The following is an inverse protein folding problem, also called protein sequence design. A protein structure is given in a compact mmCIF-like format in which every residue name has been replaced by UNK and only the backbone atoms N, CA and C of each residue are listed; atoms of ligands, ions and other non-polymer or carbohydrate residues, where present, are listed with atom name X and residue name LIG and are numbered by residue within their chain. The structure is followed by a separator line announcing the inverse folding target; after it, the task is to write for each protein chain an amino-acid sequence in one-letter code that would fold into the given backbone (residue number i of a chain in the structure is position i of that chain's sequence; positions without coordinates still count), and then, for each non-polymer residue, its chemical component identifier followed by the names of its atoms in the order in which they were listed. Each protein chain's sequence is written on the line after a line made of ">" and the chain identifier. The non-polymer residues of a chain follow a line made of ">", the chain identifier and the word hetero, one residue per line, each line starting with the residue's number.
data_IF_715268060286
#
_entry.id   IF_715268060286
#
_cell.length_a   1.000
_cell.length_b   1.000
_cell.length_c   1.000
_cell.angle_alpha   90.00
_cell.angle_beta   90.00
_cell.angle_gamma   90.00
#
_symmetry.space_group_name_H-M   'P 1'
#
loop_
_entity.id
_entity.type
_entity.pdbx_description
1 polymer ?
#
# COMPACT_ATOMS: atom_id res chain seq x y z
N UNK A 1 -4.20 -22.50 -2.55
CA UNK A 1 -3.27 -21.69 -3.82
C UNK A 1 -3.59 -20.76 -1.98
N UNK A 2 -1.84 -20.25 -1.14
CA UNK A 2 -1.40 -19.54 -0.23
C UNK A 2 -1.30 -18.48 -0.92
N UNK A 3 -2.21 -17.79 -1.04
CA UNK A 3 -1.21 -16.05 -1.14
C UNK A 3 -0.85 -15.17 -0.52
N UNK A 4 0.31 -14.49 -0.01
CA UNK A 4 0.68 -13.84 0.97
C UNK A 4 0.48 -12.44 0.37
N UNK A 5 -0.28 -11.56 1.66
CA UNK A 5 -0.30 -9.64 0.61
C UNK A 5 0.42 -9.31 1.79
N UNK A 6 1.30 -8.44 1.45
CA UNK A 6 2.19 -7.38 2.51
C UNK A 6 1.53 -5.53 1.59
N UNK A 7 0.93 -5.07 2.38
CA UNK A 7 0.33 -3.95 2.19
C UNK A 7 1.46 -2.56 2.26
N UNK A 8 2.40 -2.43 1.68
CA UNK A 8 3.19 -1.14 1.71
C UNK A 8 2.74 0.11 1.43
N UNK A 9 2.51 1.31 2.43
CA UNK A 9 2.06 2.38 1.93
C UNK A 9 4.04 3.39 1.48
N UNK A 10 3.60 4.39 0.01
CA UNK A 10 4.64 4.92 -0.16
C UNK A 10 3.95 6.26 0.02
N UNK A 11 4.67 7.07 1.10
CA UNK A 11 4.54 8.63 1.30
C UNK A 11 6.15 9.04 0.79
N UNK A 12 5.66 10.21 -0.27
CA UNK A 12 6.16 11.02 -0.98
C UNK A 12 5.50 11.87 -1.42
N UNK A 13 6.50 13.34 -2.16
CA UNK A 13 5.84 14.59 -2.14
C UNK A 13 5.09 14.32 -3.27
N UNK A 14 4.95 13.12 -4.64
CA UNK A 14 4.58 12.72 -5.34
C UNK A 14 2.91 12.49 -5.48
N UNK A 15 2.95 11.64 -4.55
CA UNK A 15 2.17 11.07 -3.81
C UNK A 15 1.37 12.00 -3.06
N UNK A 16 1.81 12.74 -2.37
CA UNK A 16 0.95 13.80 -1.89
C UNK A 16 0.67 14.57 -3.02
N UNK A 17 1.14 15.00 -3.92
CA UNK A 17 0.50 15.95 -4.74
C UNK A 17 -0.66 15.79 -5.46
N UNK A 18 -0.65 14.25 -5.92
CA UNK A 18 -1.85 13.46 -7.09
C UNK A 18 -2.78 13.21 -5.73
N UNK A 19 -2.39 12.88 -4.64
CA UNK A 19 -3.39 12.80 -3.32
C UNK A 19 -4.49 14.33 -3.68
N UNK A 20 -4.02 15.76 -3.44
CA UNK A 20 -4.10 16.99 -3.67
C UNK A 20 -5.09 17.18 -4.64
N UNK A 21 -4.66 16.51 -5.54
CA UNK A 21 -5.26 16.57 -7.28
C UNK A 21 -6.16 16.24 -6.91
N UNK A 22 -6.10 14.63 -7.05
CA UNK A 22 -8.03 13.75 -6.62
C UNK A 22 -8.87 14.59 -6.13
N UNK A 23 -8.51 15.15 -4.63
CA UNK A 23 -9.57 15.44 -3.92
C UNK A 23 -9.72 16.99 -4.23
N UNK A 24 -9.34 17.56 -5.55
CA UNK A 24 -9.66 19.04 -5.60
C UNK A 24 -9.24 20.08 -4.78
N UNK A 25 -7.74 19.80 -4.31
CA UNK A 25 -7.08 20.78 -3.21
C UNK A 25 -6.20 21.39 -4.03
N UNK A 26 -6.03 22.66 -3.21
CA UNK A 26 -5.09 23.78 -3.53
C UNK A 26 -3.22 23.42 -3.80
N UNK A 27 -3.07 22.38 -4.63
CA UNK A 27 -1.40 22.31 -4.47
C UNK A 27 -0.19 23.41 -4.65
N UNK A 28 -0.52 24.48 -4.74
CA UNK A 28 0.05 25.86 -4.51
C UNK A 28 0.02 25.55 -2.97
N UNK A 29 -0.96 25.38 -2.35
CA UNK A 29 -1.09 25.76 -0.76
C UNK A 29 -0.14 25.06 0.07
N UNK A 30 0.95 25.44 0.58
CA UNK A 30 2.05 24.99 1.15
C UNK A 30 2.22 24.40 2.51
N UNK A 31 0.81 24.96 3.14
CA UNK A 31 0.80 25.02 4.81
C UNK A 31 -0.78 23.76 4.43
N UNK A 32 -1.47 23.96 3.49
CA UNK A 32 -2.44 22.79 3.59
C UNK A 32 -1.45 21.86 2.52
N UNK A 33 -0.70 21.04 1.86
CA UNK A 33 0.13 20.71 1.35
C UNK A 33 0.75 19.47 2.82
N UNK A 34 1.44 20.50 3.77
CA UNK A 34 2.01 20.23 4.68
C UNK A 34 1.22 19.77 5.55
N UNK A 35 -0.15 19.88 6.02
CA UNK A 35 -1.18 19.42 6.96
C UNK A 35 -1.32 18.08 6.09
N UNK A 36 -1.48 17.58 4.85
CA UNK A 36 -2.06 16.65 4.28
C UNK A 36 -1.01 15.18 4.62
N UNK A 37 0.20 15.92 3.92
CA UNK A 37 1.78 14.71 4.49
C UNK A 37 1.97 14.59 5.70
N UNK A 38 1.79 15.27 6.60
CA UNK A 38 1.81 14.95 7.92
C UNK A 38 0.44 14.36 8.79
N UNK A 39 -0.76 14.38 7.86
CA UNK A 39 -2.18 13.32 8.22
C UNK A 39 -1.86 11.86 7.78
N UNK A 40 -1.47 12.06 6.21
CA UNK A 40 -0.69 10.69 5.84
C UNK A 40 0.39 10.23 6.38
N UNK A 41 1.57 10.54 6.97
CA UNK A 41 2.40 10.23 7.82
C UNK A 41 2.04 9.26 9.25
N UNK A 42 0.79 10.32 9.76
CA UNK A 42 0.76 9.86 11.29
C UNK A 42 -0.36 8.40 10.87
N UNK A 43 -1.12 8.72 9.77
CA UNK A 43 -2.15 7.52 9.66
C UNK A 43 -1.47 6.44 9.21
N UNK A 44 0.06 6.29 8.34
CA UNK A 44 0.89 5.40 7.94
C UNK A 44 1.65 4.98 9.06
N UNK A 45 1.95 5.46 10.02
CA UNK A 45 2.69 5.05 11.20
C UNK A 45 1.85 4.20 12.38
N UNK A 46 0.50 4.91 12.58
CA UNK A 46 -0.76 3.93 13.27
C UNK A 46 -0.69 3.10 12.51
N UNK A 47 -0.70 2.84 11.03
CA UNK A 47 -1.03 1.39 10.53
C UNK A 47 0.38 0.20 10.58
N UNK A 48 1.60 1.17 10.66
CA UNK A 48 2.71 0.40 10.45
C UNK A 48 3.00 -0.51 12.08
N UNK A 49 2.40 0.23 13.52
CA UNK A 49 2.41 0.14 14.51
C UNK A 49 1.35 -0.88 14.49
N UNK A 50 0.39 -1.45 14.40
CA UNK A 50 -0.84 -2.21 14.18
C UNK A 50 -0.35 -3.45 13.43
N UNK A 51 0.56 -3.64 12.48
CA UNK A 51 1.34 -4.73 12.55
C UNK A 51 2.11 -5.62 13.14
N UNK A 52 2.34 -4.94 14.20
CA UNK A 52 2.65 -5.50 15.12
C UNK A 52 2.31 -6.62 15.93
N UNK A 53 1.08 -6.54 15.63
CA UNK A 53 -0.44 -7.43 16.55
C UNK A 53 -0.70 -8.26 15.53
N UNK A 54 0.26 -8.46 14.21
CA UNK A 54 -0.38 -9.62 13.45
C UNK A 54 -1.02 -9.23 11.58
N UNK A 55 -0.85 -9.84 10.81
CA UNK A 55 -1.69 -9.46 9.36
C UNK A 55 -2.79 -9.40 9.71
N UNK A 56 -3.64 -10.54 10.09
CA UNK A 56 -5.22 -10.03 9.85
C UNK A 56 -5.22 -9.13 10.83
N UNK A 57 -5.34 -8.33 12.07
CA UNK A 57 -5.81 -7.28 12.21
C UNK A 57 -5.49 -5.93 12.12
N UNK A 58 -3.76 -5.76 10.93
CA UNK A 58 -3.34 -4.78 10.61
C UNK A 58 -4.28 -4.43 9.44
N UNK A 59 -4.67 -5.87 8.74
CA UNK A 59 -5.37 -5.57 6.89
C UNK A 59 -6.72 -5.08 8.03
N UNK A 60 -7.45 -5.60 8.64
CA UNK A 60 -8.92 -5.04 9.28
C UNK A 60 -8.90 -3.89 9.43
N UNK A 61 -7.39 -3.13 10.44
CA UNK A 61 -7.11 -1.76 10.56
C UNK A 61 -7.14 -0.71 9.86
N UNK A 62 -5.83 -1.70 8.52
CA UNK A 62 -6.02 -0.47 7.34
C UNK A 62 -7.15 -0.16 6.60
N UNK A 63 -7.97 -1.45 6.54
CA UNK A 63 -9.53 -1.14 5.79
C UNK A 63 -10.03 -0.64 6.19
N UNK A 64 -10.40 -0.24 7.61
CA UNK A 64 -11.58 0.43 8.40
C UNK A 64 -10.78 2.05 8.16
N UNK A 65 -9.30 2.07 8.27
CA UNK A 65 -8.78 3.52 7.96
C UNK A 65 -9.10 4.59 6.79
N UNK A 66 -8.79 3.55 6.34
CA UNK A 66 -9.40 3.85 4.53
C UNK A 66 -10.90 4.21 4.82
N UNK A 67 -11.88 3.36 4.96
CA UNK A 67 -13.10 3.95 4.62
C UNK A 67 -13.47 4.86 5.62
N UNK A 68 -12.78 5.13 6.90
CA UNK A 68 -13.17 6.80 7.14
C UNK A 68 -12.76 8.00 6.62
N UNK A 69 -12.04 7.84 5.91
CA UNK A 69 -11.16 8.85 5.31
C UNK A 69 -11.76 8.88 3.47
N UNK A 70 -12.84 7.88 3.84
CA UNK A 70 -13.72 8.16 2.76
C UNK A 70 -14.84 9.55 2.77
N UNK A 71 -15.11 9.77 4.12
CA UNK A 71 -15.80 11.00 4.78
C UNK A 71 -15.47 12.21 4.27
N UNK A 72 -16.06 13.09 4.18
CA UNK A 72 -15.54 14.47 3.79
C UNK A 72 -15.13 15.20 5.23
N UNK A 73 -14.03 16.01 5.15
CA UNK A 73 -13.52 16.80 6.05
C UNK A 73 -13.13 15.79 8.00
N UNK A 74 -12.98 14.29 7.56
CA UNK A 74 -12.58 13.69 8.51
C UNK A 74 -10.81 14.05 9.05
N UNK A 75 -11.05 14.25 10.24
CA UNK A 75 -9.70 14.47 10.89
C UNK A 75 -9.19 13.31 11.34
N UNK A 76 -7.82 13.00 11.34
CA UNK A 76 -7.36 11.70 12.34
C UNK A 76 -6.68 12.84 13.61
N UNK A 77 -7.40 12.15 14.25
CA UNK A 77 -7.01 11.88 16.02
C UNK A 77 -6.70 10.78 17.04
N UNK A 78 -6.05 10.99 17.93
CA UNK A 78 -5.95 9.49 18.68
C UNK A 78 -6.90 8.80 18.71
N UNK A 79 -8.34 9.54 19.46
CA UNK A 79 -9.60 8.89 19.22
C UNK A 79 -9.24 8.35 18.37
N UNK A 80 -10.11 8.79 17.23
CA UNK A 80 -10.42 7.85 15.76
C UNK A 80 -9.71 6.78 15.78
N UNK A 81 -8.26 6.71 15.68
CA UNK A 81 -7.38 6.07 15.39
C UNK A 81 -7.40 4.85 16.86
N UNK A 82 -7.71 5.15 18.33
CA UNK A 82 -8.37 3.93 18.75
C UNK A 82 -9.33 3.10 18.46
N UNK A 83 -10.77 4.05 18.00
CA UNK A 83 -11.33 3.28 17.53
C UNK A 83 -11.48 2.71 16.35
N UNK A 84 -10.65 2.90 15.74
CA UNK A 84 -10.85 1.91 14.73
C UNK A 84 -9.78 0.87 14.99
N UNK A 85 -8.92 0.62 15.83
CA UNK A 85 -8.02 -0.21 16.50
C UNK A 85 -8.77 -1.50 17.31
N UNK A 86 -9.59 -0.96 18.27
CA UNK A 86 -10.78 -1.44 19.02
C UNK A 86 -11.65 -2.21 17.89
N UNK A 87 -12.21 -1.91 16.83
CA UNK A 87 -12.88 -2.45 15.74
C UNK A 87 -12.20 -3.66 15.12
N UNK A 88 -10.75 -3.57 14.84
CA UNK A 88 -10.05 -3.95 14.24
C UNK A 88 -9.35 -5.05 15.43
N UNK A 89 -9.89 -5.32 16.75
CA UNK A 89 -9.34 -6.55 18.03
C UNK A 89 -8.25 -6.10 18.01
N UNK A 90 -7.47 -5.20 17.98
CA UNK A 90 -5.89 -4.68 18.30
C UNK A 90 -5.96 -4.11 19.85
N UNK A 91 -4.82 -4.29 20.86
CA UNK A 91 -4.68 -4.16 21.72
C UNK A 91 -3.94 -2.68 21.51
N UNK A 92 -5.05 -1.57 22.22
CA UNK A 92 -5.45 0.12 22.11
C UNK A 92 -3.83 0.52 22.50
N UNK A 93 -3.39 -0.51 23.79
CA UNK A 93 -2.34 0.39 25.10
C UNK A 93 -1.26 0.14 24.05
N UNK A 94 -1.03 -1.15 24.08
CA UNK A 94 0.49 -1.82 22.98
C UNK A 94 0.33 -0.41 21.60
N UNK A 95 -1.13 -0.36 21.07
CA UNK A 95 -0.86 0.27 19.49
C UNK A 95 -0.43 1.79 19.83
N UNK A 96 -0.70 2.41 21.00
CA UNK A 96 -0.51 3.61 21.11
C UNK A 96 0.80 3.97 22.10
N UNK A 97 1.48 3.32 22.29
CA UNK A 97 3.02 2.91 22.76
C UNK A 97 4.01 2.82 21.82
N UNK A 98 3.60 1.62 20.47
CA UNK A 98 4.12 1.67 19.75
C UNK A 98 4.28 2.48 17.89
N UNK A 99 3.15 3.40 18.28
CA UNK A 99 2.67 4.63 17.07
C UNK A 99 3.62 5.26 16.83
N UNK A 100 4.19 5.55 17.66
CA UNK A 100 5.29 6.87 17.44
C UNK A 100 6.49 6.42 17.92
N UNK A 101 6.81 5.29 18.26
CA UNK A 101 7.71 4.70 18.51
C UNK A 101 8.94 4.61 17.70
N UNK A 102 10.41 4.52 18.00
CA UNK A 102 11.08 4.29 16.69
C UNK A 102 11.50 3.14 16.10
N UNK A 103 10.75 1.97 16.47
CA UNK A 103 10.61 0.70 15.87
C UNK A 103 9.54 1.19 14.55
N UNK A 104 8.27 1.58 14.86
CA UNK A 104 8.07 1.47 13.69
C UNK A 104 7.96 2.69 12.49
N UNK A 105 8.80 3.73 13.34
CA UNK A 105 9.61 4.84 12.25
C UNK A 105 10.52 3.74 10.83
N UNK A 106 11.49 2.79 11.98
CA UNK A 106 12.52 2.40 11.46
C UNK A 106 11.45 1.42 9.91
N UNK A 107 10.66 0.56 10.52
CA UNK A 107 9.76 -0.23 9.93
C UNK A 107 8.79 0.46 8.57
N UNK A 108 8.40 2.34 8.82
CA UNK A 108 8.10 2.57 7.47
C UNK A 108 9.30 3.08 6.55
N UNK A 109 10.84 3.70 7.35
CA UNK A 109 11.60 3.88 6.44
C UNK A 109 12.15 2.43 5.88
N UNK A 110 12.35 1.19 6.51
CA UNK A 110 12.29 0.10 5.41
C UNK A 110 11.49 0.00 4.65
N UNK A 111 10.31 0.01 4.54
CA UNK A 111 9.20 -0.04 3.57
C UNK A 111 9.25 1.41 2.24
N UNK A 112 9.44 2.24 2.73
CA UNK A 112 10.34 3.15 1.98
C UNK A 112 11.11 2.46 0.82
N UNK A 113 12.41 2.40 1.25
CA UNK A 113 13.18 1.87 0.50
C UNK A 113 13.41 0.80 -0.26
N UNK A 114 11.96 -0.19 0.05
CA UNK A 114 12.14 -1.34 -0.69
C UNK A 114 10.73 -1.10 -1.84
N UNK A 115 10.02 0.11 -1.28
CA UNK A 115 9.33 -0.11 -2.72
C UNK A 115 10.39 1.40 -3.81
N UNK A 116 11.31 1.89 -3.59
CA UNK A 116 12.56 2.53 -4.29
C UNK A 116 13.20 0.67 -5.06
N UNK A 117 13.34 -0.14 -4.21
CA UNK A 117 14.48 -1.31 -4.88
C UNK A 117 13.41 -1.68 -5.82
N UNK A 118 11.83 -2.04 -5.38
CA UNK A 118 11.17 -2.16 -6.20
C UNK A 118 11.00 -1.15 -7.69
N UNK A 119 11.20 -0.28 -7.58
CA UNK A 119 10.98 1.27 -8.84
C UNK A 119 9.75 0.93 -8.53
N UNK A 120 8.73 1.58 -7.85
CA UNK A 120 7.20 1.71 -7.72
C UNK A 120 7.73 3.66 -7.92
N UNK A 121 7.07 3.36 -9.29
CA UNK A 121 6.64 5.24 -9.72
C UNK A 121 5.52 5.07 -9.74
N UNK A 122 4.69 4.76 -9.39
CA UNK A 122 2.81 5.21 -9.77
C UNK A 122 2.88 4.43 -8.19
N UNK A 123 1.16 4.79 -7.48
CA UNK A 123 0.40 4.23 -7.03
C UNK A 123 -0.94 4.11 -6.96
N UNK A 124 -1.46 3.06 -7.28
CA UNK A 124 -1.76 1.70 -6.75
C UNK A 124 -0.64 0.81 -7.94
N UNK A 125 0.37 0.31 -6.79
CA UNK A 125 1.06 -0.92 -7.43
C UNK A 125 1.15 -2.29 -6.96
N UNK A 126 1.56 -3.71 -7.70
CA UNK A 126 1.58 -4.51 -7.29
C UNK A 126 2.68 -5.18 -7.54
N UNK A 127 3.74 -5.55 -6.56
CA UNK A 127 4.69 -6.56 -7.28
C UNK A 127 4.21 -8.08 -6.57
N UNK A 128 3.93 -9.15 -7.97
CA UNK A 128 4.08 -11.01 -7.55
C UNK A 128 5.51 -11.53 -7.59
N UNK A 129 5.36 -11.94 -6.54
CA UNK A 129 6.39 -12.91 -7.12
C UNK A 129 5.89 -14.63 -6.05
N UNK A 130 6.70 -15.56 -7.12
CA UNK A 130 6.14 -16.85 -7.36
C UNK A 130 6.65 -17.68 -6.71
N UNK A 131 7.09 -17.85 -5.71
CA UNK A 131 7.71 -18.76 -4.84
C UNK A 131 7.42 -20.49 -4.67
N UNK A 132 6.99 -21.09 -5.57
CA UNK A 132 6.55 -22.29 -5.80
C UNK A 132 8.32 -22.99 -6.92
N UNK A 133 8.50 -22.11 -7.44
CA UNK A 133 9.71 -22.35 -8.15
C UNK A 133 11.30 -22.02 -7.70
N UNK A 134 11.92 -23.04 -7.14
CA UNK A 134 13.31 -22.77 -6.37
C UNK A 134 14.09 -21.70 -7.21
N UNK A 135 14.06 -21.22 -8.30
CA UNK A 135 15.29 -20.33 -9.24
C UNK A 135 14.38 -19.25 -9.62
N UNK A 136 13.34 -19.03 -9.29
CA UNK A 136 13.29 -17.52 -9.85
C UNK A 136 13.00 -16.25 -8.21
N UNK A 137 14.32 -15.59 -8.64
CA UNK A 137 14.14 -14.52 -7.92
C UNK A 137 13.22 -13.23 -8.40
N UNK A 138 12.66 -13.46 -9.34
CA UNK A 138 12.45 -12.67 -10.07
C UNK A 138 10.50 -11.83 -9.60
N UNK A 139 10.16 -10.75 -9.68
CA UNK A 139 8.91 -10.56 -9.27
C UNK A 139 7.92 -9.93 -10.83
N UNK A 140 7.10 -9.94 -10.72
CA UNK A 140 6.26 -9.01 -11.54
C UNK A 140 5.89 -7.56 -10.86
N UNK A 141 6.03 -6.67 -11.52
CA UNK A 141 5.07 -5.73 -11.04
C UNK A 141 4.37 -4.96 -12.35
N UNK A 142 2.96 -5.27 -11.53
CA UNK A 142 1.68 -4.16 -11.86
C UNK A 142 1.66 -2.73 -11.57
N UNK A 143 1.75 -2.15 -12.41
CA UNK A 143 1.38 -0.39 -12.70
C UNK A 143 -0.30 -0.19 -12.68
N UNK A 144 -0.96 0.77 -11.87
CA UNK A 144 -2.17 0.82 -11.76
C UNK A 144 -3.04 -0.28 -11.54
N UNK A 145 -2.79 -0.96 -10.49
CA UNK A 145 -3.25 -2.15 -10.37
C UNK A 145 -4.62 -2.07 -9.71
N UNK A 146 -5.66 -1.59 -10.07
CA UNK A 146 -7.19 -1.51 -10.12
C UNK A 146 -8.00 -2.21 -10.57
N UNK A 147 -7.75 -3.39 -11.23
CA UNK A 147 -8.10 -4.61 -11.98
C UNK A 147 -8.09 -5.68 -10.93
N UNK A 148 -9.13 -6.16 -10.63
CA UNK A 148 -9.06 -7.58 -9.90
C UNK A 148 -9.15 -8.70 -10.62
N UNK A 149 -9.59 -8.81 -11.62
CA UNK A 149 -9.35 -9.78 -13.06
C UNK A 149 -7.87 -9.65 -13.32
N UNK A 150 -6.84 -8.62 -13.86
CA UNK A 150 -5.86 -8.61 -14.02
C UNK A 150 -5.06 -9.27 -12.42
N UNK A 151 -5.22 -8.86 -11.25
CA UNK A 151 -4.39 -9.53 -10.45
C UNK A 151 -4.91 -11.19 -9.94
N UNK A 152 -5.60 -11.40 -10.31
CA UNK A 152 -6.56 -12.97 -10.00
C UNK A 152 -5.67 -13.54 -11.59
N UNK A 153 -5.96 -13.37 -12.40
CA UNK A 153 -5.09 -13.68 -13.93
C UNK A 153 -3.49 -13.56 -13.38
N UNK A 154 -3.08 -12.82 -12.32
CA UNK A 154 -1.20 -12.99 -11.95
C UNK A 154 -0.99 -13.89 -10.72
N UNK A 155 -2.19 -13.48 -10.34
CA UNK A 155 -2.45 -15.25 -9.01
C UNK A 155 -2.34 -16.27 -9.55
N UNK A 156 -2.85 -16.80 -10.93
CA UNK A 156 -3.31 -17.79 -11.36
C UNK A 156 -2.72 -19.14 -11.85
N UNK A 157 -2.57 -20.36 -11.34
CA UNK A 157 -1.44 -21.21 -11.65
C UNK A 157 -0.36 -21.18 -12.38
N UNK A 158 0.98 -21.67 -12.32
CA UNK A 158 1.79 -22.19 -13.03
C UNK A 158 2.63 -21.91 -14.14
N UNK A 159 2.79 -20.48 -14.01
CA UNK A 159 3.16 -19.03 -14.87
C UNK A 159 4.68 -18.35 -14.73
N UNK A 160 5.87 -18.70 -14.93
CA UNK A 160 6.29 -17.91 -14.48
C UNK A 160 6.64 -16.22 -14.61
N UNK A 161 6.83 -15.01 -13.77
CA UNK A 161 6.45 -13.66 -14.07
C UNK A 161 6.95 -13.31 -15.10
N UNK A 162 7.75 -13.84 -16.23
CA UNK A 162 8.26 -13.59 -17.20
C UNK A 162 6.85 -14.23 -18.41
N UNK A 163 6.52 -15.60 -18.32
CA UNK A 163 5.50 -16.21 -18.80
C UNK A 163 4.12 -15.24 -18.41
N UNK A 164 3.52 -14.86 -17.43
CA UNK A 164 2.70 -14.00 -17.27
C UNK A 164 2.97 -12.77 -17.71
N UNK A 165 3.71 -12.18 -17.94
CA UNK A 165 4.16 -11.05 -17.99
C UNK A 165 3.73 -10.84 -20.31
N UNK A 166 4.58 -11.93 -20.69
CA UNK A 166 3.98 -12.67 -22.70
C UNK A 166 2.75 -12.73 -22.52
N UNK A 167 2.35 -13.19 -21.65
CA UNK A 167 0.44 -13.20 -21.88
C UNK A 167 -0.33 -11.71 -21.65
N UNK A 168 -0.06 -11.33 -20.45
CA UNK A 168 -0.42 -9.99 -20.64
C UNK A 168 -0.36 -8.84 -21.51
N UNK A 169 0.67 -8.85 -21.57
CA UNK A 169 1.28 -8.24 -23.47
C UNK A 169 0.58 -8.97 -24.58
N UNK A 170 0.02 -9.85 -24.69
CA UNK A 170 -0.55 -10.39 -26.23
C UNK A 170 -2.19 -9.74 -25.56
N UNK A 171 -2.68 -9.83 -24.46
CA UNK A 171 -3.74 -8.70 -23.78
C UNK A 171 -4.22 -7.34 -24.22
N UNK A 172 -3.20 -6.56 -24.33
CA UNK A 172 -2.77 -5.51 -24.38
C UNK A 172 -3.44 -4.72 -24.91
N UNK A 173 -4.02 -5.17 -26.62
CA UNK A 173 -5.03 -4.62 -26.73
C UNK A 173 -6.41 -3.63 -26.39
N UNK A 174 -6.62 -4.66 -25.33
CA UNK A 174 -7.63 -3.88 -24.20
C UNK A 174 -7.31 -3.33 -22.91
N UNK A 175 -6.70 -2.72 -22.32
CA UNK A 175 -6.16 -2.26 -21.46
C UNK A 175 -5.21 -1.16 -21.27
N UNK A 176 -5.68 -0.13 -21.69
CA UNK A 176 -5.13 1.04 -21.94
C UNK A 176 -4.91 1.60 -20.61
N UNK A 177 -3.73 1.72 -19.69
CA UNK A 177 -3.29 2.02 -18.73
C UNK A 177 -2.32 1.25 -17.87
N UNK A 178 -2.64 0.15 -18.34
CA UNK A 178 -1.93 -0.85 -17.19
C UNK A 178 -0.27 -0.91 -17.85
N UNK A 179 0.77 -0.82 -17.02
CA UNK A 179 1.99 -1.13 -17.23
C UNK A 179 2.48 -2.27 -16.33
N UNK A 180 3.56 -3.14 -17.01
CA UNK A 180 4.24 -4.13 -16.62
C UNK A 180 5.73 -4.16 -16.60
N UNK A 181 6.15 -4.72 -15.62
CA UNK A 181 7.80 -5.34 -15.59
C UNK A 181 8.36 -6.29 -14.80
N UNK A 182 8.98 -6.86 -15.50
CA UNK A 182 9.86 -7.81 -14.77
C UNK A 182 11.33 -7.23 -13.87
N UNK A 183 10.99 -7.38 -12.78
CA UNK A 183 11.79 -7.20 -11.42
C UNK A 183 12.73 -8.21 -11.76
N UNK A 184 14.17 -8.10 -11.48
CA UNK A 184 15.59 -9.16 -11.53
C UNK A 184 16.39 -8.85 -10.47
#
# INVERSE_FOLDING_TARGET
>A
MNIHFKFIPVLNLQNVERYMQFQNLNRRDLDLRNHVFSTIYEAVLAYKAATFQGSKKSQAFLMQLQQVFQQPDTTLDTKLVLEIAEKAHLDTEMLLEDWHSDLTKQVFDSDQQLACEMNIKMTPSAVAFDYSKDDSEAGLLIENCDSYDLLKEVCSQGVSPEDTYQKLQKHKANVTKIAFRVLS
#
